data_IF_170620100569
#
_entry.id   IF_170620100569
#
_cell.length_a   1.000
_cell.length_b   1.000
_cell.length_c   1.000
_cell.angle_alpha   90.00
_cell.angle_beta   90.00
_cell.angle_gamma   90.00
#
_symmetry.space_group_name_H-M   'P 1'
#
loop_
_entity.id
_entity.type
_entity.pdbx_description
1 polymer ?
#
# COMPACT_ATOMS: atom_id res chain seq x y z
N UNK A 1 -2.86 10.13 -23.99
CA UNK A 1 -3.42 11.04 -22.41
C UNK A 1 -2.65 9.60 -21.86
N UNK A 2 -1.56 9.59 -20.85
CA UNK A 2 -1.26 8.66 -20.31
C UNK A 2 -2.25 8.69 -18.77
N UNK A 3 -2.78 7.00 -18.63
CA UNK A 3 -3.64 7.31 -17.51
C UNK A 3 -2.90 7.66 -16.56
N UNK A 4 -3.40 8.39 -15.70
CA UNK A 4 -2.73 8.84 -14.81
C UNK A 4 -3.07 7.80 -13.48
N UNK A 5 -1.38 7.43 -13.37
CA UNK A 5 -0.88 6.07 -12.41
C UNK A 5 -1.38 6.42 -10.98
N UNK A 6 -2.34 5.67 -10.15
CA UNK A 6 -2.31 6.45 -8.67
C UNK A 6 -2.14 5.18 -7.70
N UNK A 7 -0.57 5.24 -7.23
CA UNK A 7 -0.36 4.13 -6.29
C UNK A 7 -0.96 3.58 -5.23
N UNK A 8 -1.98 4.80 -4.55
CA UNK A 8 -2.91 4.72 -3.78
C UNK A 8 -4.07 3.65 -4.45
N UNK A 9 -4.97 3.77 -5.19
CA UNK A 9 -5.77 3.01 -6.12
C UNK A 9 -5.66 1.97 -6.29
N UNK A 10 -4.28 1.25 -7.28
CA UNK A 10 -3.61 0.09 -6.83
C UNK A 10 -3.33 -0.42 -6.00
N UNK A 11 -2.98 -0.19 -4.94
CA UNK A 11 -3.31 -0.68 -3.89
C UNK A 11 -4.09 -1.47 -2.94
N UNK A 12 -5.41 -0.37 -3.09
CA UNK A 12 -6.63 -0.90 -2.12
C UNK A 12 -7.09 -2.07 -3.42
N UNK A 13 -7.43 -1.63 -4.60
CA UNK A 13 -7.93 -2.70 -5.48
C UNK A 13 -7.11 -4.26 -5.36
N UNK A 14 -5.85 -4.08 -5.56
CA UNK A 14 -5.03 -5.37 -4.83
C UNK A 14 -5.28 -6.22 -3.90
N UNK A 15 -5.62 -5.12 -3.07
CA UNK A 15 -5.91 -5.47 -1.46
C UNK A 15 -7.14 -5.99 -1.44
N UNK A 16 -8.05 -5.52 -2.22
CA UNK A 16 -9.57 -6.08 -2.64
C UNK A 16 -9.66 -7.25 -3.16
N UNK A 17 -8.88 -6.98 -4.46
CA UNK A 17 -8.77 -8.16 -5.25
C UNK A 17 -8.27 -9.67 -4.64
N UNK A 18 -7.27 -9.44 -4.10
CA UNK A 18 -6.75 -10.82 -3.27
C UNK A 18 -7.87 -11.26 -2.02
N UNK A 19 -8.70 -10.10 -1.12
CA UNK A 19 -9.61 -10.57 -0.49
C UNK A 19 -11.41 -11.44 -0.95
N UNK A 20 -11.33 -10.72 -2.45
CA UNK A 20 -12.77 -10.74 -3.07
C UNK A 20 -12.14 -12.80 -3.46
N UNK A 21 -10.50 -13.00 -3.80
CA UNK A 21 -10.04 -14.12 -4.27
C UNK A 21 -10.18 -15.37 -3.29
N UNK A 22 -9.78 -14.81 -1.95
CA UNK A 22 -9.21 -15.89 -1.06
C UNK A 22 -10.00 -15.96 0.44
N UNK A 23 -10.99 -14.88 0.53
CA UNK A 23 -11.68 -13.97 1.25
C UNK A 23 -11.43 -14.48 2.28
N UNK A 24 -10.20 -14.07 2.54
CA UNK A 24 -8.74 -13.51 3.96
C UNK A 24 -8.17 -12.12 3.30
N UNK A 25 -8.15 -11.40 4.61
CA UNK A 25 -7.28 -10.30 4.37
C UNK A 25 -5.39 -10.64 4.15
N UNK A 26 -4.74 -9.78 3.16
CA UNK A 26 -3.64 -10.27 3.07
C UNK A 26 -2.68 -10.21 4.40
N UNK A 27 -1.41 -10.87 4.37
CA UNK A 27 -0.46 -11.07 5.39
C UNK A 27 0.54 -10.04 4.93
N UNK A 28 0.65 -9.92 3.82
CA UNK A 28 1.85 -9.12 3.72
C UNK A 28 1.71 -8.71 2.26
N UNK A 29 2.28 -6.60 1.82
CA UNK A 29 2.09 -6.68 1.00
C UNK A 29 4.07 -6.13 0.52
N UNK A 30 4.38 -6.81 -0.50
CA UNK A 30 5.48 -6.39 -0.79
C UNK A 30 5.97 -4.97 -1.82
N UNK A 31 6.31 -4.22 -1.71
CA UNK A 31 6.27 -3.23 -2.53
C UNK A 31 8.03 -2.47 -2.75
N UNK A 32 8.11 -2.09 -4.07
CA UNK A 32 9.64 -1.07 -4.27
C UNK A 32 9.47 -0.23 -2.91
N UNK A 33 11.06 0.01 -2.97
CA UNK A 33 11.10 1.25 -2.12
C UNK A 33 10.80 2.85 -2.39
N UNK A 34 10.57 2.60 -3.74
CA UNK A 34 10.07 3.53 -4.58
C UNK A 34 8.53 3.99 -4.20
N UNK A 35 8.05 3.23 -4.30
CA UNK A 35 6.56 2.91 -4.36
C UNK A 35 6.05 2.90 -2.92
N UNK A 36 7.06 2.78 -1.80
CA UNK A 36 6.76 3.19 -0.44
C UNK A 36 6.97 4.77 -0.33
N UNK A 37 7.97 5.11 -0.81
CA UNK A 37 7.80 6.32 -0.59
C UNK A 37 6.86 7.24 -1.29
N UNK A 38 6.41 6.84 -2.09
CA UNK A 38 5.45 7.85 -2.99
C UNK A 38 4.18 7.98 -2.53
N UNK A 39 4.04 6.70 -1.31
CA UNK A 39 2.86 6.39 -0.46
C UNK A 39 2.45 6.74 0.69
N UNK A 40 4.20 7.16 1.39
CA UNK A 40 4.26 7.66 2.42
C UNK A 40 3.83 9.24 2.75
N UNK A 41 4.51 10.20 1.14
CA UNK A 41 4.19 11.30 0.66
C UNK A 41 2.91 11.80 1.04
N UNK A 42 1.93 10.70 0.16
CA UNK A 42 0.43 10.83 -0.20
C UNK A 42 0.05 10.91 1.34
N UNK A 43 0.24 9.97 2.14
CA UNK A 43 -0.21 9.96 3.29
C UNK A 43 -0.45 10.59 4.41
N UNK A 44 1.17 11.05 4.57
CA UNK A 44 1.32 12.13 5.32
C UNK A 44 0.64 13.38 4.28
N UNK A 45 0.05 13.81 3.49
CA UNK A 45 -0.79 15.30 2.99
C UNK A 45 -1.68 14.61 3.33
N UNK A 46 -2.68 13.64 3.50
CA UNK A 46 -3.62 13.05 4.11
C UNK A 46 -4.01 13.28 5.68
N UNK A 47 -2.64 12.32 6.18
CA UNK A 47 -3.01 12.55 7.73
C UNK A 47 -2.82 14.53 8.33
N UNK A 48 -2.33 15.20 7.45
CA UNK A 48 -2.57 16.37 7.83
C UNK A 48 -3.84 16.86 7.66
N UNK A 49 -4.66 16.12 7.14
CA UNK A 49 -6.52 16.82 6.64
C UNK A 49 -7.23 15.98 7.95
N UNK A 50 -7.09 14.64 7.56
CA UNK A 50 -7.92 13.48 8.51
C UNK A 50 -7.27 13.30 9.74
N UNK A 51 -5.79 13.75 10.13
CA UNK A 51 -5.74 12.95 11.50
C UNK A 51 -5.09 11.36 11.58
N UNK A 52 -5.42 10.97 10.61
CA UNK A 52 -4.57 9.52 10.40
C UNK A 52 -3.97 9.06 8.99
N UNK A 53 -2.31 8.30 9.53
CA UNK A 53 -2.12 7.47 8.27
C UNK A 53 -2.12 5.98 8.53
N UNK A 54 -2.50 5.40 7.19
CA UNK A 54 -2.76 4.34 7.71
C UNK A 54 -1.46 3.70 6.60
N UNK A 55 -0.12 4.20 6.64
CA UNK A 55 1.28 3.43 6.68
C UNK A 55 2.24 4.12 7.89
N UNK A 56 2.74 2.55 8.45
CA UNK A 56 3.65 3.12 9.39
C UNK A 56 4.94 3.29 8.91
N UNK A 57 5.90 4.02 8.98
CA UNK A 57 7.18 3.70 8.23
C UNK A 57 7.97 3.06 8.99
N UNK A 58 8.00 3.57 10.72
CA UNK A 58 8.86 2.73 11.48
C UNK A 58 8.42 1.46 12.01
N UNK A 59 6.96 0.93 11.95
CA UNK A 59 6.79 -0.58 11.89
C UNK A 59 6.39 -1.16 10.44
N UNK A 60 6.74 -0.67 9.67
CA UNK A 60 6.54 -1.41 8.41
C UNK A 60 5.37 -1.84 8.39
N UNK A 61 4.12 -1.01 8.94
CA UNK A 61 2.83 -1.75 8.64
C UNK A 61 1.48 -0.59 7.89
N UNK A 62 0.92 -1.23 6.98
CA UNK A 62 -0.10 -0.93 6.20
C UNK A 62 -1.64 -1.04 7.49
N UNK A 63 -2.61 0.02 7.83
CA UNK A 63 -3.58 -0.15 8.29
C UNK A 63 -4.60 0.05 7.51
N UNK A 64 -5.53 -1.16 7.10
CA UNK A 64 -7.23 -0.90 6.71
C UNK A 64 -8.15 -1.07 7.47
N UNK A 65 -9.38 -0.73 7.49
CA UNK A 65 -10.16 -0.78 8.80
C UNK A 65 -10.72 -2.42 9.04
N UNK A 66 -9.75 -3.06 9.13
CA UNK A 66 -10.26 -4.64 9.05
C UNK A 66 -8.96 -5.61 9.36
N UNK A 67 -7.97 -5.13 9.31
CA UNK A 67 -6.48 -5.70 9.46
C UNK A 67 -5.55 -4.88 9.56
N UNK A 68 -4.14 -5.67 9.85
CA UNK A 68 -2.90 -4.50 9.30
C UNK A 68 -2.32 -5.76 8.98
N UNK A 69 -1.70 -5.06 7.59
CA UNK A 69 -1.03 -5.46 6.71
C UNK A 69 0.49 -5.11 7.01
N UNK A 70 1.54 -6.31 6.76
CA UNK A 70 3.01 -5.79 7.19
C UNK A 70 3.11 -5.63 5.84
N UNK A 71 4.08 -4.43 5.67
CA UNK A 71 5.20 -4.14 4.82
C UNK A 71 6.44 -4.21 4.28
N UNK A 72 6.60 -5.10 3.25
CA UNK A 72 7.88 -5.84 2.82
C UNK A 72 8.79 -4.82 1.53
N UNK A 73 9.75 -4.49 1.40
CA UNK A 73 10.32 -3.68 0.47
C UNK A 73 11.14 -4.56 0.34
N UNK A 74 11.24 -4.69 -1.60
CA UNK A 74 11.45 -5.40 -2.63
C UNK A 74 12.30 -4.64 -3.35
N UNK A 75 13.69 -5.02 -3.40
CA UNK A 75 14.69 -3.82 -4.57
C UNK A 75 14.36 -4.50 -5.68
N UNK A 76 14.19 -5.67 -5.89
CA UNK A 76 14.02 -6.54 -7.39
C UNK A 76 12.49 -5.82 -8.04
N UNK A 77 11.73 -5.24 -7.42
CA UNK A 77 10.42 -4.93 -7.86
C UNK A 77 10.84 -3.96 -8.51
N UNK A 78 10.10 -2.99 -9.70
CA UNK A 78 9.66 -1.96 -10.51
C UNK A 78 9.80 -1.36 -9.44
N UNK A 79 9.65 0.53 -10.23
CA UNK A 79 9.75 1.23 -9.51
C UNK A 79 8.25 1.40 -9.09
N UNK A 80 7.19 1.28 -9.19
CA UNK A 80 5.72 1.27 -9.02
C UNK A 80 5.05 0.03 -8.76
N UNK A 81 5.84 -1.02 -8.46
CA UNK A 81 5.79 -2.60 -8.68
C UNK A 81 5.46 -3.06 -6.97
N UNK A 82 3.94 -3.57 -6.52
CA UNK A 82 3.05 -3.72 -5.41
C UNK A 82 2.57 -5.03 -5.76
N UNK A 83 2.80 -6.10 -4.81
CA UNK A 83 2.18 -7.59 -4.55
C UNK A 83 2.02 -7.80 -3.50
N UNK A 84 0.59 -8.20 -3.48
CA UNK A 84 -0.26 -8.54 -2.01
C UNK A 84 -0.15 -10.15 -2.64
N UNK A 85 -0.04 -10.60 -1.01
CA UNK A 85 0.21 -11.94 -0.49
C UNK A 85 -0.40 -12.61 0.74
#
# INVERSE_FOLDING_TARGET
MLPAFDLVFELQEAIDDYFHRTGRCPERIAMSPNAFQWLLVIFKEDEAIFGFNPLDPDEMIYTTPIAQIRVQLDEKLGDTDLIVS
#
